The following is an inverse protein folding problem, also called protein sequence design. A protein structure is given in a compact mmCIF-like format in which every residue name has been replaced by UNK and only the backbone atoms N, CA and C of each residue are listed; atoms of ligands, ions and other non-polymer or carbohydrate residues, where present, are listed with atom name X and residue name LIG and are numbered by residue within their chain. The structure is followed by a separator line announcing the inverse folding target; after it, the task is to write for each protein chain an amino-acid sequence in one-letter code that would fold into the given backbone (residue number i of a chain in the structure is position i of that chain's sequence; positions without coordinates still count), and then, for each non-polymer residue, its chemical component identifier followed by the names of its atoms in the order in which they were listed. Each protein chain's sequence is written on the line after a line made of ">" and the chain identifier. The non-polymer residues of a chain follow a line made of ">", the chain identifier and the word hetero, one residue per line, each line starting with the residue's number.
data_IF_690587502280
#
_entry.id   IF_690587502280
#
_cell.length_a   1.000
_cell.length_b   1.000
_cell.length_c   1.000
_cell.angle_alpha   90.00
_cell.angle_beta   90.00
_cell.angle_gamma   90.00
#
_symmetry.space_group_name_H-M   'P 1'
#
loop_
_entity.id
_entity.type
_entity.pdbx_description
1 polymer ?
#
# COMPACT_ATOMS: atom_id res chain seq x y z
N UNK A 1 1.64 31.60 -15.37
CA UNK A 1 0.69 30.59 -14.89
C UNK A 1 1.47 29.21 -15.55
N UNK A 2 1.88 28.76 -14.18
CA UNK A 2 2.35 27.47 -14.80
C UNK A 2 1.49 26.32 -15.19
N UNK A 3 1.68 25.81 -15.94
CA UNK A 3 0.69 25.00 -16.46
C UNK A 3 0.90 23.42 -15.56
N UNK A 4 -0.45 23.22 -15.01
CA UNK A 4 -0.07 21.85 -14.63
C UNK A 4 -0.42 20.47 -15.40
N UNK A 5 0.68 19.26 -15.67
CA UNK A 5 0.11 18.51 -16.59
C UNK A 5 0.42 17.01 -15.82
N UNK A 6 -0.97 16.17 -15.89
CA UNK A 6 -0.71 14.97 -15.66
C UNK A 6 0.20 13.98 -16.17
N UNK A 7 1.41 13.26 -14.90
CA UNK A 7 2.04 12.34 -15.83
C UNK A 7 1.49 11.59 -16.44
N UNK A 8 0.32 10.81 -16.00
CA UNK A 8 -0.53 9.56 -16.54
C UNK A 8 -1.89 9.32 -16.65
N UNK A 9 -2.95 9.25 -17.01
CA UNK A 9 -3.83 9.10 -17.12
C UNK A 9 -4.24 7.65 -17.88
N UNK A 10 -4.82 6.89 -16.39
CA UNK A 10 -5.51 5.42 -16.81
C UNK A 10 -7.22 5.64 -15.98
N UNK A 11 -8.21 4.84 -16.61
CA UNK A 11 -9.61 4.28 -16.55
C UNK A 11 -9.14 3.24 -15.69
N UNK A 12 -9.97 3.26 -14.45
CA UNK A 12 -9.44 2.42 -13.23
C UNK A 12 -10.66 2.50 -12.46
N UNK A 13 -10.70 1.11 -11.66
CA UNK A 13 -12.36 0.90 -11.09
C UNK A 13 -11.83 2.12 -9.67
N UNK A 14 -11.32 1.80 -9.40
CA UNK A 14 -10.95 2.78 -7.90
C UNK A 14 -9.96 3.90 -7.77
N UNK A 15 -10.36 4.79 -7.42
CA UNK A 15 -9.40 5.85 -7.22
C UNK A 15 -8.30 6.02 -6.51
N UNK A 16 -7.10 6.03 -6.58
CA UNK A 16 -5.64 6.25 -6.08
C UNK A 16 -5.68 7.15 -4.55
N UNK A 17 -5.33 6.36 -3.69
CA UNK A 17 -5.54 6.89 -2.15
C UNK A 17 -4.14 7.32 -1.91
N UNK A 18 -3.37 7.21 -2.45
CA UNK A 18 -1.61 7.37 -1.43
C UNK A 18 -0.58 7.62 -2.94
N UNK A 19 0.46 8.36 -3.21
CA UNK A 19 1.57 9.07 -4.22
C UNK A 19 2.65 8.73 -3.34
N UNK A 20 4.06 8.49 -3.96
CA UNK A 20 5.16 8.44 -3.33
C UNK A 20 5.92 8.73 -4.71
N UNK A 21 6.73 9.62 -5.08
CA UNK A 21 7.64 10.17 -5.38
C UNK A 21 8.89 9.91 -4.76
N UNK A 22 9.87 8.88 -5.54
CA UNK A 22 11.23 8.98 -5.56
C UNK A 22 12.23 9.06 -6.56
N UNK A 23 13.05 9.76 -6.85
CA UNK A 23 14.15 9.93 -8.04
C UNK A 23 12.87 9.95 -9.05
N UNK A 24 13.03 8.68 -10.50
CA UNK A 24 12.33 8.81 -11.68
C UNK A 24 10.99 7.72 -11.18
N UNK A 25 10.60 7.73 -10.07
CA UNK A 25 9.66 6.69 -10.05
C UNK A 25 8.48 7.03 -9.05
N UNK A 26 7.04 6.53 -9.52
CA UNK A 26 5.84 7.21 -9.03
C UNK A 26 5.03 5.74 -8.39
N UNK A 27 5.19 6.50 -7.25
CA UNK A 27 4.69 4.58 -6.61
C UNK A 27 3.16 5.02 -5.94
N UNK A 28 2.13 4.42 -6.70
CA UNK A 28 0.98 4.75 -6.31
C UNK A 28 0.17 3.49 -5.55
N UNK A 29 -0.51 3.93 -4.64
CA UNK A 29 -1.52 2.94 -4.27
C UNK A 29 -3.18 3.20 -4.44
N UNK A 30 -3.61 1.94 -5.03
CA UNK A 30 -4.61 2.46 -5.98
C UNK A 30 -5.66 0.80 -6.20
N UNK A 31 -6.33 0.59 -5.27
CA UNK A 31 -6.63 -0.85 -5.49
C UNK A 31 -7.38 -1.58 -6.24
N UNK A 32 -7.12 -2.56 -6.53
CA UNK A 32 -6.30 -3.52 -5.90
C UNK A 32 -4.88 -3.66 -5.53
N UNK A 33 -4.24 -2.81 -6.65
CA UNK A 33 -3.22 -3.01 -7.16
C UNK A 33 -1.78 -1.77 -6.22
N UNK A 34 -0.81 -2.13 -5.89
CA UNK A 34 0.16 -1.39 -5.42
C UNK A 34 0.98 -0.95 -6.58
N UNK A 35 1.02 0.46 -7.80
CA UNK A 35 1.84 0.06 -8.87
C UNK A 35 2.83 1.45 -8.88
N UNK A 36 4.20 0.93 -9.18
CA UNK A 36 5.29 1.58 -9.57
C UNK A 36 5.57 2.20 -11.28
N UNK A 37 5.09 3.13 -11.61
CA UNK A 37 5.68 3.65 -12.85
C UNK A 37 6.89 4.35 -13.01
N UNK A 38 7.76 4.33 -13.65
CA UNK A 38 9.14 4.35 -13.88
C UNK A 38 9.32 5.42 -14.79
N UNK A 39 9.64 7.02 -15.10
CA UNK A 39 9.96 7.90 -16.04
C UNK A 39 11.11 7.91 -16.66
N UNK A 40 11.45 6.81 -17.28
CA UNK A 40 12.93 6.37 -18.06
C UNK A 40 13.47 7.49 -18.92
N UNK A 41 12.99 8.40 -19.24
CA UNK A 41 13.22 9.49 -20.10
C UNK A 41 13.10 10.35 -19.16
N UNK A 42 12.92 10.78 -18.26
CA UNK A 42 13.06 11.84 -17.00
C UNK A 42 11.95 12.59 -17.55
N UNK A 43 11.18 12.98 -18.73
CA UNK A 43 10.68 13.99 -19.19
C UNK A 43 9.05 14.69 -18.23
N UNK A 44 9.08 13.59 -17.44
CA UNK A 44 7.47 14.19 -16.30
C UNK A 44 6.40 13.75 -16.81
N UNK A 45 6.30 13.19 -18.22
CA UNK A 45 5.03 12.16 -18.79
C UNK A 45 5.36 10.55 -18.77
N UNK A 46 4.15 10.11 -19.15
CA UNK A 46 4.06 8.84 -19.39
C UNK A 46 4.22 8.44 -20.85
N UNK A 47 5.33 7.96 -21.45
CA UNK A 47 5.41 7.86 -22.74
C UNK A 47 5.45 6.28 -23.38
N UNK A 48 4.55 5.95 -23.37
CA UNK A 48 4.69 4.44 -23.98
C UNK A 48 5.59 3.79 -24.82
N UNK A 49 5.69 2.26 -24.05
CA UNK A 49 7.15 1.73 -25.04
C UNK A 49 8.23 2.28 -24.69
N UNK A 50 8.58 3.35 -23.94
CA UNK A 50 10.09 4.15 -23.41
C UNK A 50 9.73 3.72 -21.56
N UNK A 51 8.99 4.13 -20.86
CA UNK A 51 8.42 4.16 -19.60
C UNK A 51 7.68 2.66 -19.40
N UNK A 52 7.76 2.53 -18.01
CA UNK A 52 7.39 1.88 -17.13
C UNK A 52 6.25 1.37 -16.16
N UNK A 53 5.61 0.96 -15.94
CA UNK A 53 4.38 0.16 -15.92
C UNK A 53 4.70 -1.04 -15.16
N UNK A 54 4.61 -0.97 -13.64
CA UNK A 54 4.80 -2.44 -12.91
C UNK A 54 3.38 -2.55 -11.85
N UNK A 55 2.81 -3.30 -11.70
CA UNK A 55 2.38 -3.72 -11.23
C UNK A 55 2.72 -4.66 -10.19
N UNK A 56 3.44 -3.94 -8.48
CA UNK A 56 4.42 -4.31 -7.71
C UNK A 56 3.74 -5.62 -6.86
N UNK A 57 2.31 -5.36 -6.09
CA UNK A 57 1.61 -5.99 -5.30
C UNK A 57 0.50 -6.08 -5.89
N UNK A 58 -0.30 -7.33 -5.91
CA UNK A 58 -1.56 -7.19 -5.89
C UNK A 58 -2.65 -8.06 -4.48
N UNK A 59 -4.03 -7.84 -4.62
CA UNK A 59 -4.51 -8.52 -3.86
C UNK A 59 -5.53 -7.64 -2.36
N UNK A 60 -5.20 -6.68 -2.50
CA UNK A 60 -5.83 -5.67 -1.17
C UNK A 60 -7.05 -5.51 -2.18
N UNK A 61 -7.94 -5.49 -1.67
CA UNK A 61 -9.46 -5.45 -1.37
C UNK A 61 -10.05 -4.18 -1.82
N UNK A 62 -10.73 -4.44 -3.29
CA UNK A 62 -11.26 -3.03 -3.86
C UNK A 62 -12.85 -2.62 -3.28
N UNK A 63 -13.14 -3.64 -3.16
CA UNK A 63 -14.58 -3.64 -2.47
C UNK A 63 -15.14 -2.37 -2.18
N UNK A 64 -14.76 -1.68 -1.50
CA UNK A 64 -14.78 -0.56 -0.53
C UNK A 64 -13.71 0.64 -0.73
N UNK A 65 -13.54 1.03 -1.45
CA UNK A 65 -11.68 1.79 -1.77
C UNK A 65 -11.58 2.61 -0.39
N UNK A 66 -11.98 3.31 0.66
CA UNK A 66 -11.90 3.62 1.30
C UNK A 66 -11.49 2.98 2.72
N UNK A 67 -11.60 1.71 2.59
CA UNK A 67 -10.92 0.48 3.79
C UNK A 67 -10.19 -0.36 3.38
N UNK A 68 -9.22 0.31 2.10
CA UNK A 68 -8.11 -0.67 1.30
C UNK A 68 -7.37 -0.19 1.15
N UNK A 69 -6.07 -0.63 0.04
CA UNK A 69 -5.10 -0.13 0.49
C UNK A 69 -5.07 1.67 0.10
N UNK A 70 -4.12 2.35 1.42
CA UNK A 70 -4.56 3.82 1.73
C UNK A 70 -2.64 4.22 0.86
N UNK A 71 -2.15 5.27 2.10
CA UNK A 71 -1.04 5.50 1.71
C UNK A 71 0.28 4.98 0.91
N UNK A 72 1.38 5.30 0.62
CA UNK A 72 2.34 4.90 0.40
C UNK A 72 3.53 5.88 0.88
N UNK A 73 4.42 5.44 1.40
CA UNK A 73 5.94 6.40 1.51
C UNK A 73 6.80 5.40 1.30
N UNK A 74 8.11 6.30 1.33
CA UNK A 74 9.27 5.66 1.27
C UNK A 74 10.43 5.86 2.30
N UNK A 75 11.03 5.11 3.13
CA UNK A 75 11.51 4.93 4.53
C UNK A 75 12.65 5.28 4.25
N UNK A 76 13.85 5.73 5.56
CA UNK A 76 15.33 5.97 4.94
C UNK A 76 16.09 4.61 4.52
N UNK A 77 15.49 3.60 4.75
CA UNK A 77 16.36 2.14 3.93
C UNK A 77 15.97 2.30 2.39
N UNK A 78 15.10 2.88 2.10
CA UNK A 78 14.62 2.72 0.56
C UNK A 78 13.11 1.64 0.63
N UNK A 79 12.64 0.85 1.41
CA UNK A 79 11.97 0.38 1.62
C UNK A 79 9.79 1.09 1.00
N UNK A 80 9.46 0.57 0.78
CA UNK A 80 7.76 1.32 0.70
C UNK A 80 6.93 0.85 1.58
N UNK A 81 6.49 1.70 2.92
CA UNK A 81 5.87 1.69 4.10
C UNK A 81 4.60 1.91 3.41
N UNK A 82 3.26 1.31 3.75
CA UNK A 82 1.65 1.41 3.10
C UNK A 82 1.08 0.79 4.59
N UNK A 83 -0.04 1.29 4.47
CA UNK A 83 -1.57 0.63 4.65
C UNK A 83 -1.75 0.30 4.01
N UNK A 84 -3.12 -0.72 4.48
CA UNK A 84 -4.52 -1.18 4.22
C UNK A 84 -5.43 -1.28 5.15
N UNK A 85 -6.80 -0.50 4.99
CA UNK A 85 -7.69 -0.88 6.18
C UNK A 85 -8.84 -2.70 6.33
N UNK A 86 -9.48 -2.23 7.39
CA UNK A 86 -10.25 -3.62 7.35
C UNK A 86 -10.57 -4.40 6.43
N UNK A 87 -11.15 -3.67 5.55
CA UNK A 87 -11.28 -4.73 4.18
C UNK A 87 -10.33 -5.74 3.65
N UNK A 88 -9.49 -5.85 4.27
CA UNK A 88 -8.24 -7.19 4.24
C UNK A 88 -7.42 -7.00 3.14
N UNK A 89 -6.86 -8.28 3.03
CA UNK A 89 -5.87 -8.62 1.52
C UNK A 89 -5.66 -10.07 1.99
N UNK A 90 -5.25 -10.77 0.50
CA UNK A 90 -4.45 -11.74 0.53
C UNK A 90 -3.56 -11.06 -0.71
N UNK A 91 -1.99 -11.18 -0.26
CA UNK A 91 -1.23 -10.59 -1.35
C UNK A 91 -0.09 -11.56 -0.88
N UNK A 92 0.55 -11.52 -2.29
CA UNK A 92 1.76 -12.24 -2.34
C UNK A 92 3.06 -12.10 -2.98
N UNK A 93 4.24 -11.72 -2.39
CA UNK A 93 4.66 -10.75 -2.67
C UNK A 93 5.52 -11.59 -4.07
N UNK A 94 7.23 -11.23 -4.03
CA UNK A 94 7.50 -11.80 -5.77
C UNK A 94 8.85 -12.79 -5.27
N UNK A 95 9.13 -13.23 -3.90
CA UNK A 95 9.49 -14.28 -3.15
C UNK A 95 8.27 -15.57 -2.98
N UNK A 96 7.21 -15.39 -2.70
CA UNK A 96 6.06 -16.19 -2.62
C UNK A 96 5.47 -15.81 -1.18
N UNK A 97 6.25 -14.73 -0.60
CA UNK A 97 5.45 -15.05 1.08
C UNK A 97 4.31 -14.23 0.40
N UNK A 98 3.29 -14.89 1.73
CA UNK A 98 1.76 -14.19 1.59
C UNK A 98 1.72 -14.11 2.79
N UNK A 99 0.64 -13.25 2.61
CA UNK A 99 -0.44 -12.24 3.69
C UNK A 99 -1.67 -13.01 3.60
N UNK A 100 -2.39 -13.29 5.21
CA UNK A 100 -3.52 -13.27 4.91
C UNK A 100 -3.80 -12.56 5.95
N UNK A 101 -5.14 -11.52 5.64
CA UNK A 101 -5.47 -10.43 6.13
C UNK A 101 -6.91 -10.35 6.41
N UNK A 102 -7.90 -10.68 6.95
CA UNK A 102 -9.34 -11.13 6.81
C UNK A 102 -10.08 -10.51 7.86
N UNK A 103 -11.11 -10.20 7.84
CA UNK A 103 -11.84 -9.18 9.22
C UNK A 103 -13.31 -9.59 8.98
N UNK A 104 -14.24 -8.76 9.64
CA UNK A 104 -15.33 -9.54 9.91
C UNK A 104 -16.08 -8.65 8.72
N UNK A 105 -15.29 -7.24 8.26
CA UNK A 105 -16.00 -6.54 7.57
C UNK A 105 -15.80 -6.90 5.73
N UNK A 106 -14.66 -7.59 5.56
CA UNK A 106 -13.76 -7.81 4.24
C UNK A 106 -13.16 -8.98 4.52
N UNK A 107 -13.02 -9.10 3.15
CA UNK A 107 -11.63 -11.62 2.80
C UNK A 107 -12.06 -12.16 4.10
N UNK A 108 -13.49 -12.53 4.16
CA UNK A 108 -14.03 -13.80 5.22
C UNK A 108 -13.34 -14.93 5.18
N UNK A 109 -12.78 -15.10 4.01
CA UNK A 109 -12.24 -16.64 3.57
C UNK A 109 -10.88 -16.89 3.80
N UNK A 110 -10.21 -15.40 4.28
CA UNK A 110 -8.68 -15.48 4.63
C UNK A 110 -8.77 -15.02 5.80
N UNK A 111 -10.02 -14.90 6.62
CA UNK A 111 -10.12 -14.23 8.33
C UNK A 111 -9.70 -15.57 9.21
N UNK A 112 -8.43 -15.36 10.05
CA UNK A 112 -8.35 -16.37 11.08
C UNK A 112 -7.19 -17.27 10.49
N UNK A 113 -6.82 -17.17 9.27
CA UNK A 113 -5.28 -18.12 8.19
C UNK A 113 -4.37 -17.41 8.87
N UNK A 114 -3.44 -18.50 9.02
CA UNK A 114 -2.33 -17.67 9.33
C UNK A 114 -1.28 -17.78 7.89
N UNK A 115 -0.35 -16.20 7.55
CA UNK A 115 0.34 -16.09 6.80
C UNK A 115 1.52 -16.97 6.83
N UNK A 116 2.62 -16.50 5.46
CA UNK A 116 3.43 -17.37 5.44
C UNK A 116 4.33 -17.32 6.86
N UNK A 117 4.64 -16.56 7.38
CA UNK A 117 4.96 -16.43 9.09
C UNK A 117 4.33 -17.65 9.77
N UNK A 118 2.97 -17.90 9.99
CA UNK A 118 2.36 -18.91 10.97
C UNK A 118 1.31 -17.93 11.44
N UNK A 119 1.49 -16.25 11.52
CA UNK A 119 1.03 -15.66 12.41
C UNK A 119 -0.57 -15.46 11.46
N UNK A 120 -0.88 -15.05 12.70
CA UNK A 120 -2.68 -14.40 12.00
C UNK A 120 -2.59 -13.16 12.12
N UNK A 121 -3.08 -12.32 11.00
CA UNK A 121 -3.86 -10.93 10.69
C UNK A 121 -4.68 -10.61 10.53
N UNK A 122 -5.37 -10.07 11.76
CA UNK A 122 -6.64 -9.35 11.28
C UNK A 122 -6.95 -7.59 11.40
N UNK A 123 -7.96 -7.51 10.63
CA UNK A 123 -8.66 -6.02 9.97
C UNK A 123 -7.37 -5.51 9.07
N UNK A 124 -7.18 -4.32 9.44
CA UNK A 124 -5.96 -3.25 8.99
C UNK A 124 -4.88 -3.43 9.03
N UNK A 125 -3.78 -3.41 8.27
CA UNK A 125 -2.56 -4.06 8.36
C UNK A 125 -1.42 -2.32 7.91
N UNK A 126 -0.07 -2.47 8.77
CA UNK A 126 0.68 -1.50 7.91
C UNK A 126 1.64 -2.39 7.39
N UNK A 127 2.33 -2.43 6.29
CA UNK A 127 3.28 -3.21 5.49
C UNK A 127 4.33 -2.14 5.24
N UNK A 128 5.26 -3.20 4.91
CA UNK A 128 6.50 -2.71 3.96
C UNK A 128 7.01 -3.78 3.46
N UNK A 129 7.65 -3.81 2.27
CA UNK A 129 8.03 -4.07 0.92
C UNK A 129 9.37 -3.41 0.56
N UNK A 130 10.16 -4.27 -0.33
CA UNK A 130 11.42 -3.65 -1.18
C UNK A 130 10.80 -2.99 -2.83
N UNK A 131 11.66 -2.14 -2.84
CA UNK A 131 11.21 -1.54 -4.25
C UNK A 131 11.07 -2.68 -5.57
N UNK A 132 11.46 -4.09 -5.27
CA UNK A 132 11.32 -4.40 -6.56
C UNK A 132 10.04 -5.74 -5.68
N UNK A 133 9.55 -5.59 -4.64
CA UNK A 133 8.03 -6.61 -4.58
C UNK A 133 8.65 -7.81 -3.64
N UNK A 134 9.87 -7.82 -3.34
CA UNK A 134 10.26 -9.02 -2.44
C UNK A 134 10.09 -8.40 -0.85
N UNK A 135 10.39 -9.18 -0.16
CA UNK A 135 10.23 -9.02 1.37
C UNK A 135 9.32 -8.20 1.75
N UNK A 136 8.08 -8.66 1.68
CA UNK A 136 7.24 -7.77 2.15
C UNK A 136 6.99 -8.37 3.71
N UNK A 137 6.24 -7.47 4.16
CA UNK A 137 6.24 -8.11 6.32
C UNK A 137 5.10 -6.87 6.62
N UNK A 138 4.22 -7.32 7.45
CA UNK A 138 3.35 -6.51 8.33
C UNK A 138 4.46 -6.01 9.76
N UNK A 139 4.07 -5.13 9.97
CA UNK A 139 4.94 -4.33 10.66
C UNK A 139 3.97 -3.94 11.98
N UNK A 140 2.82 -3.73 11.70
CA UNK A 140 1.23 -3.61 12.45
C UNK A 140 0.31 -4.08 12.30
N UNK A 141 -1.00 -4.78 12.96
CA UNK A 141 -1.86 -5.07 12.30
C UNK A 141 -3.08 -4.52 13.63
N UNK A 142 -4.57 -5.27 13.34
CA UNK A 142 -5.73 -5.04 13.79
C UNK A 142 -5.76 -3.58 13.83
N UNK A 143 -5.63 -2.81 13.43
CA UNK A 143 -6.22 -1.37 12.48
C UNK A 143 -7.73 -1.54 12.21
N UNK A 144 -8.51 -0.68 12.04
CA UNK A 144 -9.65 -0.08 11.82
C UNK A 144 -9.18 0.10 9.92
N UNK A 145 -8.49 1.63 9.93
CA UNK A 145 -8.66 2.26 8.88
C UNK A 145 -7.22 3.34 8.76
N UNK A 146 -6.44 2.68 8.88
CA UNK A 146 -5.09 4.07 9.15
C UNK A 146 -5.09 4.22 7.66
N UNK A 147 -5.13 5.50 6.93
CA UNK A 147 -4.54 6.06 6.01
C UNK A 147 -3.05 6.91 5.74
N UNK A 148 -2.75 6.97 7.13
CA UNK A 148 -1.19 7.39 6.87
C UNK A 148 -0.35 6.85 7.65
N UNK A 149 0.83 6.71 7.15
CA UNK A 149 1.83 6.07 7.92
C UNK A 149 3.15 7.29 7.32
N UNK A 150 4.87 7.29 8.39
CA UNK A 150 5.09 8.05 8.35
C UNK A 150 6.55 7.20 9.13
N UNK A 151 7.33 7.70 8.48
CA UNK A 151 8.74 6.66 8.59
C UNK A 151 10.02 7.81 9.01
N UNK A 152 10.31 8.14 9.99
CA UNK A 152 11.47 8.70 10.49
C UNK A 152 12.76 8.91 9.89
N UNK A 153 13.47 9.41 10.47
CA UNK A 153 14.67 8.99 9.51
C UNK A 153 16.01 8.10 10.21
N UNK A 154 15.54 8.10 11.72
CA UNK A 154 15.92 6.56 12.54
C UNK A 154 14.78 5.42 12.32
N UNK A 155 14.07 5.28 11.17
CA UNK A 155 13.46 4.01 10.82
C UNK A 155 12.67 3.89 11.69
N UNK A 156 12.32 4.59 12.57
CA UNK A 156 10.63 4.45 13.67
C UNK A 156 9.76 5.12 12.53
N UNK A 157 8.42 4.06 13.03
CA UNK A 157 7.39 4.35 11.60
C UNK A 157 6.18 4.62 12.50
N UNK A 158 5.50 5.83 12.41
CA UNK A 158 4.32 6.19 13.16
C UNK A 158 2.90 6.36 12.30
N UNK A 159 1.89 6.13 12.69
CA UNK A 159 0.44 5.96 12.00
C UNK A 159 -0.68 6.30 12.89
N UNK A 160 -1.56 6.77 12.39
CA UNK A 160 -2.80 7.03 13.09
C UNK A 160 -3.95 6.07 12.32
N UNK A 161 -5.07 5.82 13.88
CA UNK A 161 -6.11 4.97 13.23
C UNK A 161 -7.06 5.56 12.96
N UNK A 162 -8.05 5.36 12.37
CA UNK A 162 -9.19 5.41 12.32
C UNK A 162 -10.51 4.76 12.97
N UNK A 163 -10.74 4.30 14.53
CA UNK A 163 -11.31 3.90 15.21
C UNK A 163 -13.03 4.40 15.61
N UNK A 164 -14.18 3.55 15.35
CA UNK A 164 -15.55 3.79 15.70
C UNK A 164 -15.46 3.20 17.58
N UNK A 165 -16.05 4.09 18.23
CA UNK A 165 -16.42 5.69 18.35
C UNK A 165 -15.66 6.30 18.31
N UNK A 166 -14.52 6.44 19.48
CA UNK A 166 -13.99 7.04 20.12
C UNK A 166 -12.26 6.60 20.63
N UNK A 167 -12.06 5.52 19.75
CA UNK A 167 -10.57 4.61 20.11
C UNK A 167 -9.58 4.97 19.13
N UNK A 168 -10.03 6.29 18.35
CA UNK A 168 -8.81 7.07 17.37
C UNK A 168 -7.59 6.57 18.10
N UNK A 169 -5.99 6.10 18.11
CA UNK A 169 -5.09 5.82 18.27
C UNK A 169 -3.78 6.24 17.30
N UNK A 170 -2.69 6.63 18.16
CA UNK A 170 -1.56 7.20 17.26
C UNK A 170 -0.59 5.88 17.84
N UNK A 171 0.11 4.91 16.85
CA UNK A 171 0.86 3.83 17.30
C UNK A 171 2.31 4.21 16.74
N UNK A 172 3.11 3.51 17.23
CA UNK A 172 4.56 3.76 16.76
C UNK A 172 4.91 2.01 17.25
#
# INVERSE_FOLDING_TARGET
>A
AESSHGFVQEITCCSPLGIAVVDNKIIVSQPPDLIVYTDVNRNARFDQGIDQREVLLTGFSGANHDHSLHSVTVGPNGQYYFNHGNKGSQVTDKEGWELNAGSFYGMKQVSGKPSSDGQVYNGGVALRVNPDGTGMRPIGHNFRNSYEQAASSLGDVFQNDNDDPQACRTTW
#
